data_IF_253168188495
#
_entry.id   IF_253168188495
#
_cell.length_a   1.000
_cell.length_b   1.000
_cell.length_c   1.000
_cell.angle_alpha   90.00
_cell.angle_beta   90.00
_cell.angle_gamma   90.00
#
_symmetry.space_group_name_H-M   'P 1'
#
loop_
_entity.id
_entity.type
_entity.pdbx_description
1 polymer ?
#
# COMPACT_ATOMS: atom_id res chain seq x y z
N UNK A 1 7.63 170.01 -13.27
CA UNK A 1 6.97 169.39 -15.23
C UNK A 1 7.79 168.34 -15.34
N UNK A 2 7.32 167.36 -15.72
CA UNK A 2 6.03 167.07 -16.02
C UNK A 2 5.77 165.48 -15.50
N UNK A 3 4.50 165.36 -15.68
CA UNK A 3 3.84 163.35 -15.24
C UNK A 3 3.94 162.39 -15.93
N UNK A 4 3.97 161.08 -15.63
CA UNK A 4 3.24 160.02 -16.15
C UNK A 4 3.52 158.83 -15.24
N UNK A 5 2.20 158.16 -15.25
CA UNK A 5 1.39 157.04 -14.01
C UNK A 5 1.80 155.43 -14.45
N UNK A 6 1.70 154.77 -13.89
CA UNK A 6 0.66 153.60 -13.65
C UNK A 6 1.01 152.30 -14.77
N UNK A 7 1.05 150.97 -14.34
CA UNK A 7 0.37 149.63 -14.06
C UNK A 7 1.53 148.91 -15.10
N UNK A 8 1.63 147.48 -13.98
CA UNK A 8 1.47 146.17 -14.64
C UNK A 8 1.73 145.49 -13.67
N UNK A 9 1.07 145.03 -12.30
CA UNK A 9 1.69 143.53 -11.60
C UNK A 9 0.29 143.11 -11.72
N UNK A 10 0.71 142.06 -12.29
CA UNK A 10 -0.28 140.53 -12.38
C UNK A 10 -0.42 139.45 -13.52
N UNK A 11 0.76 139.57 -13.47
CA UNK A 11 1.16 138.28 -14.20
C UNK A 11 1.99 136.75 -14.14
N UNK A 12 2.22 137.20 -12.61
CA UNK A 12 3.27 135.91 -12.22
C UNK A 12 2.87 135.00 -10.81
N UNK A 13 1.39 135.02 -10.81
CA UNK A 13 0.51 134.04 -9.53
C UNK A 13 -0.29 132.88 -10.52
N UNK A 14 -0.02 132.51 -11.76
CA UNK A 14 -0.74 131.37 -12.02
C UNK A 14 -0.13 130.41 -13.19
N UNK A 15 1.08 130.02 -12.60
CA UNK A 15 1.62 129.21 -13.32
C UNK A 15 2.08 127.48 -11.91
N UNK A 16 2.14 128.15 -10.72
CA UNK A 16 2.51 126.86 -9.40
C UNK A 16 0.95 126.26 -9.06
N UNK A 17 0.17 126.56 -8.87
CA UNK A 17 -1.36 125.64 -8.36
C UNK A 17 -1.96 124.36 -9.15
N UNK A 18 -1.81 124.42 -9.97
CA UNK A 18 -1.74 123.44 -11.22
C UNK A 18 -1.20 122.07 -11.11
N UNK A 19 0.08 122.11 -10.66
CA UNK A 19 0.99 121.31 -11.03
C UNK A 19 0.94 119.76 -9.78
N UNK A 20 0.38 120.15 -8.67
CA UNK A 20 0.75 119.46 -7.22
C UNK A 20 -0.57 118.20 -7.20
N UNK A 21 -2.01 118.36 -7.91
CA UNK A 21 -2.93 117.79 -7.57
C UNK A 21 -3.10 116.39 -8.46
N UNK A 22 -2.09 116.33 -9.80
CA UNK A 22 -1.96 115.18 -10.14
C UNK A 22 -1.11 113.88 -10.29
N UNK A 23 -0.24 114.21 -9.30
CA UNK A 23 1.02 113.29 -8.99
C UNK A 23 0.46 112.62 -7.42
N UNK A 24 -0.47 112.60 -6.82
CA UNK A 24 -0.86 112.10 -5.76
C UNK A 24 -1.70 111.29 -5.82
N UNK A 25 -2.21 111.03 -7.23
CA UNK A 25 -3.39 110.02 -7.68
C UNK A 25 -2.52 108.55 -8.10
N UNK A 26 -1.18 108.85 -8.81
CA UNK A 26 -0.34 107.95 -9.34
C UNK A 26 0.01 106.83 -7.97
N UNK A 27 0.47 107.23 -6.95
CA UNK A 27 0.81 106.75 -5.93
C UNK A 27 -0.09 105.75 -5.29
N UNK A 28 -1.13 105.87 -4.97
CA UNK A 28 -2.26 105.40 -4.28
C UNK A 28 -2.64 103.89 -5.15
N UNK A 29 -2.46 103.94 -6.57
CA UNK A 29 -2.59 102.98 -7.41
C UNK A 29 -1.68 102.15 -7.96
N UNK A 30 -0.37 102.34 -7.55
CA UNK A 30 1.10 101.82 -6.93
C UNK A 30 0.42 100.71 -5.87
N UNK A 31 0.56 101.44 -5.16
CA UNK A 31 0.49 100.50 -3.03
C UNK A 31 -1.00 100.03 -3.85
N UNK A 32 -2.11 99.91 -3.88
CA UNK A 32 -3.03 98.89 -4.14
C UNK A 32 -2.73 97.98 -4.71
N UNK A 33 -2.08 97.70 -5.76
CA UNK A 33 -1.63 97.41 -7.03
C UNK A 33 -0.62 96.30 -6.37
N UNK A 34 0.39 97.02 -5.34
CA UNK A 34 1.36 96.05 -4.98
C UNK A 34 0.88 95.26 -3.51
N UNK A 35 -0.01 95.58 -3.12
CA UNK A 35 -0.95 95.27 -2.14
C UNK A 35 -1.63 93.63 -2.50
N UNK A 36 -2.68 93.94 -3.51
CA UNK A 36 -2.92 93.41 -4.33
C UNK A 36 -1.52 91.85 -5.07
N UNK A 37 -0.43 92.00 -5.72
CA UNK A 37 0.55 91.21 -5.99
C UNK A 37 0.67 90.59 -4.70
N UNK A 38 1.14 91.36 -3.55
CA UNK A 38 1.94 90.75 -2.05
C UNK A 38 0.08 89.87 -1.51
N UNK A 39 -0.79 90.41 -1.72
CA UNK A 39 -2.20 89.10 -1.11
C UNK A 39 -2.43 87.82 -2.11
N UNK A 40 -2.12 88.46 -3.61
CA UNK A 40 -1.51 87.23 -4.48
C UNK A 40 -0.53 86.10 -4.34
N UNK A 41 0.82 87.11 -4.04
CA UNK A 41 1.77 85.87 -3.77
C UNK A 41 1.79 85.51 -2.42
N UNK A 42 0.86 85.97 -1.41
CA UNK A 42 0.83 85.07 -0.34
C UNK A 42 -0.23 84.14 -0.13
N UNK A 43 -1.33 84.27 -1.01
CA UNK A 43 -1.94 82.80 -1.57
C UNK A 43 -1.68 81.93 -2.35
N UNK A 44 -0.53 82.60 -3.34
CA UNK A 44 -0.14 80.98 -4.02
C UNK A 44 1.14 80.37 -2.95
N UNK A 45 1.90 81.07 -2.09
CA UNK A 45 2.35 80.53 -1.18
C UNK A 45 1.81 79.43 -0.38
N UNK A 46 0.63 80.22 0.19
CA UNK A 46 -0.43 79.09 0.95
C UNK A 46 -1.16 77.73 0.07
N UNK A 47 -1.17 78.21 -1.04
CA UNK A 47 -1.65 77.23 -2.39
C UNK A 47 -0.50 76.21 -2.56
N UNK A 48 0.79 76.57 -3.02
CA UNK A 48 1.72 75.34 -2.89
C UNK A 48 2.43 74.96 -1.46
N UNK A 49 1.98 75.95 -0.27
CA UNK A 49 2.42 74.70 0.84
C UNK A 49 1.39 73.67 0.96
N UNK A 50 -0.07 74.13 1.17
CA UNK A 50 -1.05 72.88 1.00
C UNK A 50 -0.80 71.85 -0.02
N UNK A 51 -0.26 72.37 -1.04
CA UNK A 51 0.25 71.07 -1.93
C UNK A 51 1.80 70.51 -1.97
N UNK A 52 2.53 71.05 -0.99
CA UNK A 52 3.56 70.12 -0.39
C UNK A 52 3.27 69.85 0.47
N UNK A 53 2.50 70.06 1.29
CA UNK A 53 2.05 69.25 2.27
C UNK A 53 0.88 67.65 2.19
N UNK A 54 0.04 68.19 1.16
CA UNK A 54 -0.71 67.00 0.44
C UNK A 54 0.41 65.79 -0.01
N UNK A 55 1.35 66.42 -1.07
CA UNK A 55 2.47 65.40 -1.91
C UNK A 55 3.14 64.63 -0.63
N UNK A 56 3.14 65.15 0.28
CA UNK A 56 3.86 64.50 1.49
C UNK A 56 3.25 63.26 2.40
N UNK A 57 2.04 63.56 2.63
CA UNK A 57 1.19 63.14 3.04
C UNK A 57 0.67 62.01 1.95
N UNK A 58 0.42 61.92 0.77
CA UNK A 58 0.36 61.09 0.21
C UNK A 58 1.41 60.38 -0.22
N UNK A 59 2.98 60.67 -0.11
CA UNK A 59 4.02 59.68 -0.12
C UNK A 59 4.26 58.81 1.21
N UNK A 60 4.16 59.59 2.17
CA UNK A 60 3.84 58.63 3.26
C UNK A 60 2.64 57.55 3.50
N UNK A 61 1.70 57.64 3.03
CA UNK A 61 0.62 57.14 2.65
C UNK A 61 1.14 55.74 1.67
N UNK A 62 1.52 56.26 0.62
CA UNK A 62 2.11 55.08 -0.24
C UNK A 62 3.42 54.52 0.31
N UNK A 63 4.05 54.96 1.29
CA UNK A 63 5.52 54.42 1.46
C UNK A 63 4.71 53.41 2.51
N UNK A 64 3.53 53.53 3.61
CA UNK A 64 3.39 52.90 4.64
C UNK A 64 2.20 51.62 4.03
N UNK A 65 1.85 51.68 2.51
CA UNK A 65 1.18 51.02 2.20
C UNK A 65 2.11 49.53 1.02
N UNK A 66 3.46 50.38 1.16
CA UNK A 66 4.06 49.50 0.22
C UNK A 66 5.04 48.67 1.61
N UNK A 67 5.11 49.30 2.59
CA UNK A 67 5.10 48.65 3.68
C UNK A 67 4.51 47.21 4.23
N UNK A 68 3.35 47.82 4.31
CA UNK A 68 2.58 46.52 4.54
C UNK A 68 2.04 45.23 3.38
N UNK A 69 2.73 45.85 1.90
CA UNK A 69 2.23 45.07 0.85
C UNK A 69 3.84 43.85 1.44
N UNK A 70 4.41 44.59 1.53
CA UNK A 70 6.07 43.72 1.28
C UNK A 70 5.33 42.85 2.79
N UNK A 71 5.45 43.34 4.02
CA UNK A 71 5.39 42.49 5.39
C UNK A 71 3.99 41.14 4.68
N UNK A 72 3.05 41.59 3.99
CA UNK A 72 2.08 40.64 3.39
C UNK A 72 2.89 39.87 2.84
N UNK A 73 3.57 40.18 1.69
CA UNK A 73 4.37 39.18 0.85
C UNK A 73 4.94 38.22 1.39
N UNK A 74 6.23 38.96 2.24
CA UNK A 74 6.89 38.08 3.26
C UNK A 74 6.18 36.79 4.05
N UNK A 75 4.65 37.14 4.67
CA UNK A 75 4.45 36.42 5.58
C UNK A 75 3.97 35.37 4.67
N UNK A 76 3.03 35.58 3.24
CA UNK A 76 3.00 34.66 2.39
C UNK A 76 3.93 33.84 2.05
N UNK A 77 5.40 33.94 1.72
CA UNK A 77 6.39 33.65 1.03
C UNK A 77 6.56 32.71 1.92
N UNK A 78 6.92 32.88 3.42
CA UNK A 78 6.70 31.72 4.69
C UNK A 78 5.89 30.62 4.86
N UNK A 79 4.28 31.40 4.51
CA UNK A 79 3.49 30.30 4.43
C UNK A 79 3.54 29.47 3.31
N UNK A 80 3.96 29.83 2.20
CA UNK A 80 4.37 28.54 1.50
C UNK A 80 5.32 27.93 1.65
N UNK A 81 6.58 28.43 1.59
CA UNK A 81 7.42 27.51 2.05
C UNK A 81 7.24 26.44 3.67
N UNK A 82 6.60 26.41 4.09
CA UNK A 82 5.75 26.04 5.29
C UNK A 82 4.79 24.88 4.66
N UNK A 83 3.88 25.17 3.90
CA UNK A 83 2.93 24.29 2.95
C UNK A 83 4.03 23.32 2.39
N UNK A 84 4.95 23.56 1.21
CA UNK A 84 5.96 23.01 1.22
C UNK A 84 6.57 21.89 1.66
N UNK A 85 7.13 22.16 2.86
CA UNK A 85 7.42 21.29 3.46
C UNK A 85 5.99 20.70 3.81
N UNK A 86 5.13 21.03 4.58
CA UNK A 86 4.49 20.27 4.72
C UNK A 86 3.94 18.78 4.02
N UNK A 87 3.94 19.36 2.52
CA UNK A 87 3.53 18.86 1.21
C UNK A 87 4.45 17.58 0.76
N UNK A 88 6.01 17.90 1.19
CA UNK A 88 6.63 17.18 1.27
C UNK A 88 6.92 15.96 2.17
N UNK A 89 6.32 16.41 3.47
CA UNK A 89 6.13 15.50 4.73
C UNK A 89 5.56 14.26 4.29
N UNK A 90 4.52 14.68 3.95
CA UNK A 90 2.82 14.13 3.45
C UNK A 90 3.06 12.86 2.17
N UNK A 91 3.72 13.99 1.14
CA UNK A 91 4.09 12.61 -0.12
C UNK A 91 5.05 11.86 0.37
N UNK A 92 6.54 11.97 1.29
CA UNK A 92 6.95 11.01 1.92
C UNK A 92 6.00 9.94 3.34
N UNK A 93 5.23 10.22 3.22
CA UNK A 93 4.70 9.26 4.36
C UNK A 93 3.67 8.48 3.87
N UNK A 94 3.11 9.19 2.60
CA UNK A 94 2.14 8.21 1.50
C UNK A 94 2.85 7.43 0.58
N UNK A 95 4.20 7.43 0.09
CA UNK A 95 5.22 6.71 -0.30
C UNK A 95 5.99 5.66 0.36
N UNK A 96 5.93 6.04 1.86
CA UNK A 96 6.27 4.96 2.58
C UNK A 96 5.32 3.70 3.16
N UNK A 97 3.83 4.27 3.35
CA UNK A 97 3.01 3.73 3.71
C UNK A 97 2.51 2.69 2.62
N UNK A 98 2.53 3.19 1.40
CA UNK A 98 2.25 2.44 0.10
C UNK A 98 3.28 1.59 -0.34
N UNK A 99 4.46 1.46 0.51
CA UNK A 99 5.88 0.49 0.06
C UNK A 99 5.67 -0.62 1.35
N UNK A 100 5.13 0.07 2.56
CA UNK A 100 4.63 -1.06 3.92
C UNK A 100 3.82 -1.64 3.24
N UNK A 101 2.72 -1.24 2.62
CA UNK A 101 1.05 -1.57 2.54
C UNK A 101 1.67 -2.93 1.19
N UNK A 102 2.10 -2.71 0.37
CA UNK A 102 2.85 -3.63 -0.89
C UNK A 102 3.69 -4.66 -0.67
N UNK A 103 5.00 -4.51 0.75
CA UNK A 103 5.33 -5.36 0.99
C UNK A 103 4.48 -6.33 2.35
N UNK A 104 3.65 -5.78 3.30
CA UNK A 104 2.90 -6.54 3.90
C UNK A 104 2.22 -7.53 2.99
N UNK A 105 1.09 -6.84 1.92
CA UNK A 105 0.13 -7.88 1.35
C UNK A 105 1.39 -8.96 0.35
N UNK A 106 2.53 -8.61 -0.06
CA UNK A 106 3.69 -9.70 -0.76
C UNK A 106 3.74 -10.87 0.02
N UNK A 107 4.16 -10.56 1.42
CA UNK A 107 4.40 -11.71 2.36
C UNK A 107 2.95 -12.19 2.54
N UNK A 108 2.39 -11.70 2.72
CA UNK A 108 0.60 -12.34 3.25
C UNK A 108 -0.19 -13.42 1.97
N UNK A 109 0.13 -12.65 0.65
CA UNK A 109 0.08 -13.31 -0.40
C UNK A 109 1.16 -14.71 -0.96
N UNK A 110 2.54 -14.63 -0.16
CA UNK A 110 2.97 -15.75 -0.33
C UNK A 110 3.08 -16.74 1.19
N UNK A 111 2.59 -16.73 2.26
CA UNK A 111 1.73 -17.45 3.58
C UNK A 111 0.76 -17.70 2.62
N UNK A 112 -0.13 -16.93 1.87
CA UNK A 112 -1.42 -17.90 1.60
C UNK A 112 -1.24 -18.82 0.27
N UNK A 113 -0.21 -18.97 -0.23
CA UNK A 113 0.64 -19.85 -1.23
C UNK A 113 1.13 -20.64 -0.69
N UNK A 114 1.59 -20.34 0.44
CA UNK A 114 2.42 -21.46 1.10
C UNK A 114 1.33 -22.28 1.91
N UNK A 115 0.54 -21.76 2.89
CA UNK A 115 -0.69 -22.67 3.34
C UNK A 115 -2.05 -23.42 2.24
N UNK A 116 -1.65 -22.80 1.12
CA UNK A 116 -2.64 -23.64 -0.26
C UNK A 116 -1.83 -24.73 -0.20
N UNK A 117 -0.56 -24.82 -0.58
CA UNK A 117 0.24 -26.19 -1.03
C UNK A 117 0.38 -26.88 0.65
N UNK A 118 -0.21 -26.46 1.97
CA UNK A 118 0.03 -27.48 2.92
C UNK A 118 -1.32 -28.32 2.71
N UNK A 119 -2.34 -27.39 1.84
CA UNK A 119 -3.54 -27.91 2.35
C UNK A 119 -3.88 -28.71 1.08
N UNK A 120 -3.48 -28.76 0.10
CA UNK A 120 -3.40 -29.51 -1.20
C UNK A 120 -2.65 -31.01 -1.05
N UNK A 121 -0.88 -30.78 -0.14
CA UNK A 121 -0.77 -31.91 0.02
C UNK A 121 -1.28 -33.03 1.37
N UNK A 122 -2.06 -32.04 2.20
CA UNK A 122 -2.70 -32.55 3.13
C UNK A 122 -3.93 -33.38 2.87
N UNK A 123 -4.38 -32.80 1.40
CA UNK A 123 -6.39 -33.41 0.96
C UNK A 123 -5.21 -34.81 0.47
N UNK A 124 -4.24 -34.77 -0.70
CA UNK A 124 -3.65 -35.65 -1.46
C UNK A 124 -3.13 -36.57 -0.20
N UNK A 125 -2.91 -36.49 0.82
CA UNK A 125 -2.23 -37.57 1.90
C UNK A 125 -4.04 -38.06 2.38
N UNK A 126 -4.88 -37.43 2.71
CA UNK A 126 -5.49 -38.13 3.20
C UNK A 126 -6.63 -38.72 2.45
N UNK A 127 -6.82 -38.79 0.89
CA UNK A 127 -7.12 -39.19 -0.08
C UNK A 127 -5.91 -40.50 -0.35
N UNK A 128 -4.94 -40.61 -0.58
CA UNK A 128 -4.00 -42.01 -0.37
C UNK A 128 -4.26 -42.68 0.99
N UNK A 129 -4.61 -42.03 1.73
CA UNK A 129 -4.60 -43.46 3.14
C UNK A 129 -6.08 -43.40 2.81
N UNK A 130 -7.29 -42.82 2.69
CA UNK A 130 -8.63 -43.52 2.14
C UNK A 130 -8.66 -44.65 1.30
N UNK A 131 -7.85 -44.50 0.14
CA UNK A 131 -7.76 -45.74 -0.73
C UNK A 131 -6.77 -47.01 0.09
N UNK A 132 -5.81 -46.88 0.88
CA UNK A 132 -5.07 -47.86 1.49
C UNK A 132 -5.85 -48.48 2.12
N UNK A 133 -6.60 -47.61 3.31
CA UNK A 133 -7.62 -48.44 4.01
C UNK A 133 -8.85 -48.86 3.74
N UNK A 134 -8.91 -48.57 2.42
CA UNK A 134 -10.63 -49.29 1.53
C UNK A 134 -9.59 -50.80 0.64
N UNK A 135 -8.29 -50.19 0.19
CA UNK A 135 -7.34 -51.68 0.02
C UNK A 135 -7.22 -52.90 0.74
N UNK A 136 -6.97 -52.32 2.39
CA UNK A 136 -6.71 -53.02 3.49
C UNK A 136 -7.76 -54.16 3.52
N UNK A 137 -9.15 -53.37 3.16
CA UNK A 137 -10.50 -54.50 3.82
C UNK A 137 -10.62 -54.69 2.96
N UNK A 138 -10.50 -54.78 1.65
CA UNK A 138 -10.59 -55.43 0.49
C UNK A 138 -9.62 -57.11 0.30
N UNK A 139 -7.91 -56.56 0.82
CA UNK A 139 -7.39 -58.28 1.04
C UNK A 139 -7.73 -58.44 2.06
N UNK A 140 -7.90 -57.73 3.35
CA UNK A 140 -8.60 -58.50 4.61
C UNK A 140 -10.00 -59.49 4.27
N UNK A 141 -10.66 -59.18 3.64
CA UNK A 141 -11.89 -59.76 3.23
C UNK A 141 -11.26 -60.66 2.21
N UNK A 142 -10.48 -60.78 1.35
CA UNK A 142 -9.88 -62.37 0.11
C UNK A 142 -8.99 -63.07 1.18
N UNK A 143 -8.28 -62.75 2.00
CA UNK A 143 -7.38 -63.43 2.60
C UNK A 143 -8.15 -64.57 3.91
N UNK A 144 -9.51 -64.13 4.36
CA UNK A 144 -10.47 -64.88 4.90
C UNK A 144 -11.53 -65.55 4.44
N UNK A 145 -11.62 -65.26 3.24
CA UNK A 145 -12.53 -65.73 2.14
C UNK A 145 -11.68 -67.26 1.83
N UNK A 146 -10.49 -66.81 1.44
CA UNK A 146 -9.54 -67.79 0.41
C UNK A 146 -9.08 -68.73 2.07
N UNK A 147 -8.49 -68.28 3.29
CA UNK A 147 -8.18 -68.96 4.15
C UNK A 147 -9.72 -70.21 4.39
N UNK A 148 -10.98 -69.47 4.46
CA UNK A 148 -12.10 -70.61 4.56
C UNK A 148 -12.04 -71.37 3.11
N UNK A 149 -11.84 -71.12 1.87
CA UNK A 149 -11.59 -72.04 0.67
C UNK A 149 -11.02 -73.23 1.39
N UNK A 150 -9.30 -72.61 1.42
CA UNK A 150 -8.14 -73.50 2.11
C UNK A 150 -8.81 -74.50 2.53
N UNK A 151 -9.61 -74.36 3.74
CA UNK A 151 -9.90 -75.20 4.62
C UNK A 151 -10.64 -76.62 4.22
N UNK A 152 -12.08 -76.01 3.31
CA UNK A 152 -12.57 -76.66 2.66
C UNK A 152 -12.19 -77.74 1.72
N UNK A 153 -11.02 -77.11 0.84
CA UNK A 153 -10.56 -77.63 -0.33
C UNK A 153 -9.84 -78.94 0.76
N UNK A 154 -8.70 -78.38 1.21
CA UNK A 154 -7.65 -79.35 2.51
C UNK A 154 -8.89 -80.77 3.05
N UNK A 155 -9.88 -80.23 3.70
CA UNK A 155 -10.62 -81.53 4.24
C UNK A 155 -11.68 -82.32 2.82
N UNK A 156 -11.66 -81.86 1.82
CA UNK A 156 -12.04 -82.92 0.55
C UNK A 156 -11.03 -83.59 0.09
N UNK A 157 -9.46 -82.95 -0.01
CA UNK A 157 -8.47 -83.55 -0.45
C UNK A 157 -8.38 -84.83 1.15
N UNK A 158 -8.15 -84.77 2.53
CA UNK A 158 -8.16 -85.54 3.10
C UNK A 158 -9.51 -86.67 3.30
N UNK A 159 -10.34 -86.27 2.67
CA UNK A 159 -11.06 -87.34 2.90
C UNK A 159 -11.35 -87.96 1.27
N UNK A 160 -10.77 -87.40 0.37
CA UNK A 160 -10.73 -88.23 -0.55
C UNK A 160 -8.76 -88.99 -0.44
N UNK A 161 -8.00 -88.81 -0.22
CA UNK A 161 -7.29 -89.19 0.34
C UNK A 161 -7.03 -90.90 0.98
N UNK A 162 -8.51 -91.09 1.79
CA UNK A 162 -8.62 -92.38 2.25
C UNK A 162 -8.94 -93.21 1.59
N UNK A 163 -10.02 -93.23 0.13
CA UNK A 163 -10.35 -93.80 -0.69
C UNK A 163 -8.85 -94.30 -2.01
N UNK A 164 -8.32 -93.17 -1.76
CA UNK A 164 -6.91 -93.08 -2.92
C UNK A 164 -5.81 -94.37 -2.21
N UNK A 165 -5.44 -93.83 -1.02
CA UNK A 165 -4.81 -95.02 0.09
C UNK A 165 -5.49 -96.44 0.28
N UNK A 166 -6.44 -96.63 0.24
CA UNK A 166 -7.41 -98.01 0.06
C UNK A 166 -6.91 -98.74 -0.94
N UNK A 167 -7.22 -97.60 -2.28
CA UNK A 167 -7.06 -98.31 -3.98
C UNK A 167 -5.64 -99.01 -3.66
N UNK A 168 -4.57 -97.91 -3.16
CA UNK A 168 -2.72 -98.25 -2.98
C UNK A 168 -2.76 -99.35 -2.24
N UNK A 169 -3.36 -99.65 -1.38
CA UNK A 169 -3.24 -100.57 -0.27
C UNK A 169 -3.58 -102.26 -1.24
N UNK A 170 -4.35 -102.63 -2.44
CA UNK A 170 -5.32 -103.37 -2.82
C UNK A 170 -6.34 -104.22 -1.70
N UNK A 171 -6.53 -103.19 -1.34
CA UNK A 171 -7.81 -103.81 -0.29
C UNK A 171 -9.16 -103.80 -0.97
N UNK A 172 -8.98 -104.62 -1.77
CA UNK A 172 -9.99 -104.26 -2.87
C UNK A 172 -11.70 -104.93 -2.36
N UNK A 173 -12.00 -104.60 -1.32
CA UNK A 173 -13.08 -104.97 -0.42
C UNK A 173 -14.55 -104.15 -1.00
N UNK A 174 -13.46 -103.03 -0.93
CA UNK A 174 -14.42 -101.32 -1.28
C UNK A 174 -14.20 -101.10 -2.63
N UNK A 175 -15.44 -100.76 -3.29
CA UNK A 175 -15.20 -99.90 -4.63
C UNK A 175 -14.49 -98.73 -5.35
N UNK A 176 -13.36 -99.05 -4.80
CA UNK A 176 -12.34 -97.66 -4.95
C UNK A 176 -11.45 -98.01 -6.35
N UNK A 177 -11.22 -96.77 -7.18
CA UNK A 177 -10.77 -97.07 -8.21
C UNK A 177 -9.58 -96.19 -8.33
N UNK A 178 -8.59 -95.88 -9.51
CA UNK A 178 -7.67 -94.74 -9.85
C UNK A 178 -8.16 -93.29 -10.08
N UNK A 179 -9.73 -93.63 -10.16
CA UNK A 179 -10.14 -92.43 -10.17
C UNK A 179 -10.46 -91.65 -8.88
N UNK A 180 -10.22 -92.32 -7.77
CA UNK A 180 -10.11 -91.25 -6.22
C UNK A 180 -9.00 -91.16 -6.30
N UNK A 181 -7.50 -91.54 -6.49
CA UNK A 181 -5.97 -91.25 -6.65
C UNK A 181 -6.38 -89.60 -7.47
N UNK A 182 -7.08 -89.88 -8.88
CA UNK A 182 -7.09 -88.69 -9.46
C UNK A 182 -7.66 -87.51 -8.86
N UNK A 183 -8.78 -87.73 -8.64
CA UNK A 183 -9.48 -86.92 -7.83
C UNK A 183 -8.84 -86.31 -6.56
N UNK A 184 -8.23 -87.28 -5.75
CA UNK A 184 -6.90 -86.50 -4.43
C UNK A 184 -6.44 -85.67 -4.82
N UNK A 185 -5.47 -86.06 -6.32
CA UNK A 185 -4.30 -85.10 -6.66
C UNK A 185 -4.90 -83.71 -7.41
N UNK A 186 -6.07 -84.04 -7.80
CA UNK A 186 -6.89 -82.60 -8.30
C UNK A 186 -7.09 -82.22 -6.96
N UNK A 187 -7.77 -82.48 -6.24
CA UNK A 187 -7.89 -81.14 -4.75
C UNK A 187 -7.29 -80.59 -4.33
N UNK A 188 -6.33 -81.85 -3.70
CA UNK A 188 -4.73 -81.53 -3.37
C UNK A 188 -3.96 -80.16 -4.18
N UNK A 189 -4.20 -80.31 -5.49
CA UNK A 189 -3.59 -79.57 -6.19
C UNK A 189 -4.06 -78.12 -6.22
N UNK A 190 -5.54 -77.62 -6.19
CA UNK A 190 -6.44 -76.83 -6.03
C UNK A 190 -6.07 -76.37 -4.22
N UNK A 191 -5.71 -77.00 -3.80
CA UNK A 191 -5.07 -76.29 -2.08
C UNK A 191 -4.23 -75.92 -2.48
N UNK A 192 -3.11 -76.98 -2.83
CA UNK A 192 -1.86 -76.04 -3.16
C UNK A 192 -1.98 -74.54 -3.75
N UNK A 193 -2.54 -74.50 -4.84
CA UNK A 193 -2.42 -73.28 -5.77
C UNK A 193 -3.48 -72.34 -4.65
N UNK A 194 -4.31 -72.25 -4.17
CA UNK A 194 -5.05 -71.73 -3.02
C UNK A 194 -4.14 -71.06 -2.03
N UNK A 195 -3.02 -72.40 -1.44
CA UNK A 195 -2.19 -71.50 -0.82
C UNK A 195 -1.60 -70.51 -0.96
N UNK A 196 -0.95 -70.65 -2.29
CA UNK A 196 0.29 -69.78 -2.96
C UNK A 196 -0.45 -68.44 -3.05
N UNK A 197 -2.00 -68.69 -3.79
CA UNK A 197 -2.48 -67.13 -3.95
C UNK A 197 -2.92 -66.32 -2.56
N UNK A 198 -2.98 -67.36 -1.85
CA UNK A 198 -2.97 -66.69 -0.09
C UNK A 198 -1.99 -66.14 0.05
N UNK A 199 -0.42 -66.88 0.29
CA UNK A 199 0.54 -65.81 0.40
C UNK A 199 0.94 -64.45 -0.28
N UNK A 200 0.39 -64.66 -1.65
CA UNK A 200 0.29 -63.17 -2.59
C UNK A 200 -0.56 -62.08 -1.89
N UNK A 201 -1.42 -62.95 -1.56
CA UNK A 201 -2.62 -61.59 -1.10
C UNK A 201 -2.27 -61.23 0.63
N UNK A 202 -1.43 -62.29 1.29
CA UNK A 202 -1.08 -61.97 2.84
C UNK A 202 0.05 -60.77 2.61
N UNK A 203 1.09 -61.25 1.51
CA UNK A 203 1.91 -59.99 1.43
C UNK A 203 1.82 -58.92 1.23
N UNK A 204 0.74 -58.67 0.19
CA UNK A 204 0.29 -57.60 -0.53
C UNK A 204 -0.86 -56.65 0.43
N UNK A 205 -0.93 -57.39 1.87
CA UNK A 205 -1.96 -56.96 3.18
C UNK A 205 -0.90 -56.16 3.67
N UNK A 206 0.16 -57.23 4.02
CA UNK A 206 1.19 -56.07 4.83
C UNK A 206 1.97 -54.68 4.46
N UNK A 207 2.34 -55.07 3.20
CA UNK A 207 2.48 -54.37 2.10
C UNK A 207 1.76 -53.11 2.46
N UNK A 208 0.45 -53.11 2.43
CA UNK A 208 -0.55 -51.81 2.61
C UNK A 208 -0.58 -51.45 4.14
N UNK A 209 -0.30 -52.67 5.23
CA UNK A 209 -0.19 -52.32 6.40
C UNK A 209 0.90 -51.56 6.82
N UNK A 210 2.46 -51.72 6.64
CA UNK A 210 3.32 -51.12 6.80
C UNK A 210 3.79 -49.51 6.02
N UNK A 211 2.59 -49.27 4.69
CA UNK A 211 2.57 -48.21 4.07
C UNK A 211 1.52 -47.15 5.29
N UNK A 212 0.40 -47.82 5.64
CA UNK A 212 -0.04 -47.23 6.70
C UNK A 212 0.42 -46.74 7.76
N UNK A 213 1.04 -47.69 8.14
CA UNK A 213 2.08 -47.46 9.96
C UNK A 213 2.78 -46.08 9.51
N UNK A 214 3.55 -45.91 8.35
CA UNK A 214 4.60 -44.99 7.54
C UNK A 214 3.69 -43.85 7.47
N UNK A 215 2.16 -43.58 7.11
CA UNK A 215 1.52 -42.86 7.31
C UNK A 215 1.44 -41.73 9.30
N UNK A 216 1.91 -43.04 9.89
CA UNK A 216 1.16 -42.45 11.48
C UNK A 216 2.43 -41.86 12.11
N UNK A 217 3.79 -41.86 11.22
CA UNK A 217 5.06 -41.48 11.96
C UNK A 217 5.98 -40.28 11.12
N UNK A 218 5.22 -40.10 10.56
CA UNK A 218 5.51 -38.43 9.42
C UNK A 218 5.37 -37.37 10.30
N UNK A 219 6.49 -36.09 10.73
CA UNK A 219 6.26 -35.26 11.30
C UNK A 219 5.22 -34.04 10.64
N UNK A 220 4.42 -33.66 10.82
CA UNK A 220 3.42 -32.54 10.35
C UNK A 220 4.31 -31.60 10.76
N UNK A 221 4.78 -31.10 9.50
CA UNK A 221 5.32 -29.72 9.03
C UNK A 221 6.31 -28.77 10.52
N UNK A 222 6.93 -28.61 10.50
CA UNK A 222 7.44 -28.33 11.93
C UNK A 222 7.59 -26.96 11.92
N UNK A 223 6.72 -25.67 12.84
CA UNK A 223 6.58 -24.53 12.52
C UNK A 223 7.80 -23.78 12.95
N UNK A 224 9.13 -24.26 12.88
CA UNK A 224 10.28 -23.28 13.31
C UNK A 224 10.95 -23.29 11.72
N UNK A 225 10.52 -22.67 11.13
CA UNK A 225 10.69 -22.34 9.19
C UNK A 225 10.77 -20.83 9.65
N UNK A 226 10.45 -20.40 10.59
CA UNK A 226 10.34 -18.93 10.58
C UNK A 226 11.02 -17.74 11.48
N UNK A 227 12.30 -18.46 12.05
CA UNK A 227 13.16 -17.79 13.20
C UNK A 227 14.38 -17.74 12.08
N UNK A 228 15.09 -17.80 11.15
CA UNK A 228 16.17 -18.34 10.56
C UNK A 228 16.83 -16.62 9.69
N UNK A 229 15.91 -15.67 9.41
CA UNK A 229 16.05 -14.64 9.08
C UNK A 229 16.31 -13.07 9.99
N UNK A 230 16.40 -13.43 10.91
CA UNK A 230 16.23 -11.83 12.14
C UNK A 230 17.48 -11.24 12.41
N UNK A 231 18.76 -12.53 12.24
CA UNK A 231 20.10 -11.91 12.79
C UNK A 231 21.45 -12.01 11.38
N UNK A 232 20.79 -11.95 10.67
CA UNK A 232 21.41 -11.33 9.36
C UNK A 232 22.02 -10.11 8.94
N UNK A 233 21.41 -8.79 10.48
CA UNK A 233 21.32 -8.13 9.32
C UNK A 233 22.13 -6.44 10.55
N UNK A 234 22.71 -6.78 11.05
CA UNK A 234 23.45 -6.30 11.87
C UNK A 234 25.23 -6.19 12.24
N UNK A 235 25.44 -6.11 11.33
CA UNK A 235 27.02 -6.24 11.33
C UNK A 235 27.61 -5.62 9.66
N UNK A 236 27.97 -4.19 9.85
CA UNK A 236 28.45 -2.98 9.15
C UNK A 236 28.26 -1.35 9.44
N UNK A 237 29.19 -1.22 10.45
CA UNK A 237 29.31 -0.12 10.46
C UNK A 237 30.69 -0.48 11.90
N UNK A 238 31.71 0.09 11.20
CA UNK A 238 33.08 0.74 11.55
C UNK A 238 34.05 1.11 10.52
#
# INVERSE_FOLDING_TARGET
MTSVKTKNAALLLLGAAAGGILASAVWFDQVVELEKQYAALNSDHTTLAKGIEAKELALSVSASQHEKTQSNVEKLVVQLQEKDKELAELEHKITMKSRQSQSQNSEQTEKLLESEKALEALRTRLQNTDRLYAERFRLTKAVNELNENILKASHKAEASQKACDEFKKGNSWNRVSQDDCDTYAKMKKAADDMIEEFDVISSQLDSVNRQLSAFGNLPLVSKDATNEKADAKLVISN
#
